data_IF_888963595073
#
_entry.id   IF_888963595073
#
_cell.length_a   1.000
_cell.length_b   1.000
_cell.length_c   1.000
_cell.angle_alpha   90.00
_cell.angle_beta   90.00
_cell.angle_gamma   90.00
#
_symmetry.space_group_name_H-M   'P 1'
#
loop_
_entity.id
_entity.type
_entity.pdbx_description
1 polymer ?
#
# COMPACT_ATOMS: atom_id res chain seq x y z
N UNK A 1 35.02 -5.17 -8.59
CA UNK A 1 33.93 -3.01 -8.27
C UNK A 1 33.22 -3.00 -9.71
N UNK A 2 32.00 -3.19 -10.02
CA UNK A 2 31.72 -2.94 -11.01
C UNK A 2 32.03 -1.28 -11.47
N UNK A 3 32.22 -1.38 -12.56
CA UNK A 3 32.43 0.68 -12.73
C UNK A 3 30.66 1.27 -12.92
N UNK A 4 30.48 2.35 -12.69
CA UNK A 4 29.86 3.19 -12.37
C UNK A 4 29.62 3.61 -13.99
N UNK A 5 28.38 3.33 -14.45
CA UNK A 5 28.64 4.18 -15.78
C UNK A 5 28.35 5.76 -15.86
N UNK A 6 28.60 6.75 -16.15
CA UNK A 6 28.43 7.54 -16.40
C UNK A 6 26.63 8.26 -16.99
N UNK A 7 26.81 7.43 -18.05
CA UNK A 7 25.23 7.76 -18.54
C UNK A 7 23.66 7.18 -18.07
N UNK A 8 24.22 6.10 -16.65
CA UNK A 8 23.09 5.88 -16.29
C UNK A 8 22.90 7.09 -14.96
N UNK A 9 24.06 7.39 -14.35
CA UNK A 9 23.93 8.59 -13.53
C UNK A 9 23.20 9.48 -13.93
N UNK A 10 23.75 10.03 -15.39
CA UNK A 10 23.27 11.22 -15.85
C UNK A 10 21.60 10.81 -16.42
N UNK A 11 21.41 10.20 -16.37
CA UNK A 11 19.66 9.50 -16.79
C UNK A 11 19.20 9.82 -15.62
N UNK A 12 19.79 9.09 -14.15
CA UNK A 12 18.75 9.42 -12.81
C UNK A 12 18.61 10.46 -12.41
N UNK A 13 19.54 11.75 -13.07
CA UNK A 13 20.18 13.10 -12.52
C UNK A 13 18.82 13.75 -13.64
N UNK A 14 18.52 13.84 -14.91
CA UNK A 14 17.62 14.08 -15.82
C UNK A 14 15.97 13.27 -15.30
N UNK A 15 16.17 12.36 -14.73
CA UNK A 15 14.95 11.53 -13.91
C UNK A 15 14.15 12.46 -13.16
N UNK A 16 15.49 12.51 -12.48
CA UNK A 16 14.73 12.86 -11.10
C UNK A 16 14.21 14.68 -11.09
N UNK A 17 15.47 15.73 -12.06
CA UNK A 17 14.78 16.73 -12.28
C UNK A 17 13.40 16.63 -12.57
N UNK A 18 13.23 15.70 -13.76
CA UNK A 18 11.76 15.82 -14.17
C UNK A 18 10.77 15.22 -13.36
N UNK A 19 10.64 15.10 -12.31
CA UNK A 19 10.04 14.59 -11.31
C UNK A 19 10.04 13.14 -11.21
N UNK A 20 10.29 12.13 -11.87
CA UNK A 20 10.18 10.63 -11.72
C UNK A 20 10.77 9.97 -10.51
N UNK A 21 10.44 9.04 -9.82
CA UNK A 21 10.96 8.44 -8.67
C UNK A 21 12.00 7.32 -9.28
N UNK A 22 13.02 7.11 -8.24
CA UNK A 22 14.66 5.94 -8.65
C UNK A 22 13.56 4.76 -8.75
N UNK A 23 12.58 4.72 -8.30
CA UNK A 23 11.80 2.84 -8.13
C UNK A 23 11.77 2.75 -10.16
N UNK A 24 11.07 4.35 -10.33
CA UNK A 24 10.68 4.20 -11.80
C UNK A 24 11.52 4.35 -12.67
N UNK A 25 12.78 5.08 -12.77
CA UNK A 25 14.00 5.27 -12.93
C UNK A 25 15.01 3.45 -13.53
N UNK A 26 14.92 3.00 -12.15
CA UNK A 26 15.71 2.39 -12.32
C UNK A 26 14.66 0.72 -12.96
N UNK A 27 13.43 0.68 -12.97
CA UNK A 27 12.98 0.13 -13.77
C UNK A 27 12.98 -0.01 -15.25
N UNK A 28 13.12 1.38 -15.47
CA UNK A 28 13.17 1.70 -16.87
C UNK A 28 14.76 1.63 -17.95
N UNK A 29 15.87 1.35 -16.56
CA UNK A 29 16.88 1.17 -16.77
C UNK A 29 16.93 -0.07 -16.74
N UNK A 30 16.02 -1.12 -16.28
CA UNK A 30 15.84 -2.57 -16.69
C UNK A 30 15.60 -2.80 -18.05
N UNK A 31 14.57 -2.32 -18.37
CA UNK A 31 14.11 -2.35 -20.12
C UNK A 31 14.73 -1.64 -20.79
N UNK A 32 15.73 -0.95 -20.42
CA UNK A 32 16.88 -0.66 -21.21
C UNK A 32 18.49 -1.75 -21.76
N UNK A 33 18.32 -2.88 -21.08
CA UNK A 33 19.03 -3.89 -20.68
C UNK A 33 20.54 -3.49 -19.84
N UNK A 34 20.57 -2.39 -18.78
CA UNK A 34 20.93 -2.64 -17.93
C UNK A 34 21.35 -3.65 -17.05
N UNK A 35 22.06 -3.87 -16.14
CA UNK A 35 22.42 -4.63 -15.49
C UNK A 35 22.75 -4.61 -13.81
N UNK A 36 21.73 -5.20 -13.26
CA UNK A 36 21.35 -4.79 -11.41
C UNK A 36 22.49 -4.22 -10.77
N UNK A 37 23.77 -4.74 -10.60
CA UNK A 37 24.50 -4.33 -10.14
C UNK A 37 25.27 -2.50 -10.52
N UNK A 38 24.87 -2.71 -12.18
CA UNK A 38 25.42 -1.40 -12.31
C UNK A 38 24.16 -0.28 -11.95
N UNK A 39 23.04 -0.86 -12.13
CA UNK A 39 22.12 0.44 -11.24
C UNK A 39 21.98 0.41 -9.77
N UNK A 40 21.93 -0.72 -9.27
CA UNK A 40 22.32 -0.26 -7.89
C UNK A 40 23.91 0.50 -7.32
N UNK A 41 25.02 -0.04 -8.09
CA UNK A 41 26.32 0.85 -7.88
C UNK A 41 25.97 2.44 -8.56
N UNK A 42 24.69 2.68 -9.19
CA UNK A 42 24.28 4.20 -9.82
C UNK A 42 24.03 4.78 -8.93
N UNK A 43 22.88 3.91 -8.07
CA UNK A 43 21.88 4.30 -7.26
C UNK A 43 22.96 5.07 -6.13
N UNK A 44 23.67 4.17 -5.45
CA UNK A 44 24.37 4.52 -4.28
C UNK A 44 25.10 5.50 -4.65
N UNK A 45 25.65 5.60 -6.04
CA UNK A 45 26.77 6.38 -6.14
C UNK A 45 25.90 8.10 -6.31
N UNK A 46 24.61 7.63 -6.77
CA UNK A 46 23.59 8.90 -6.76
C UNK A 46 23.32 9.91 -5.59
N UNK A 47 22.60 8.97 -4.33
CA UNK A 47 22.44 9.22 -2.96
C UNK A 47 23.44 9.51 -2.54
N UNK A 48 24.97 9.14 -2.26
CA UNK A 48 26.22 9.73 -2.20
C UNK A 48 26.15 11.18 -2.05
N UNK A 49 26.09 11.42 -3.72
CA UNK A 49 26.38 12.98 -4.29
C UNK A 49 24.84 13.66 -3.70
N UNK A 50 23.99 13.14 -3.65
CA UNK A 50 23.00 14.10 -3.77
C UNK A 50 22.76 14.29 -1.91
N UNK A 51 23.51 13.15 -0.84
CA UNK A 51 23.49 13.76 0.33
C UNK A 51 24.78 14.68 0.68
N UNK A 52 25.48 14.58 -0.07
CA UNK A 52 26.62 15.73 -0.13
C UNK A 52 26.07 17.35 -0.51
N UNK A 53 24.85 17.29 -1.30
CA UNK A 53 24.35 18.80 -1.24
C UNK A 53 23.04 19.09 -0.21
N UNK A 54 23.74 18.89 1.18
CA UNK A 54 22.62 18.86 2.42
C UNK A 54 22.45 20.57 2.41
N UNK A 55 23.45 21.43 2.18
CA UNK A 55 23.45 22.45 2.72
C UNK A 55 22.34 23.34 1.81
N UNK A 56 21.44 22.72 1.05
CA UNK A 56 19.96 23.03 -0.29
C UNK A 56 18.99 23.06 0.33
N UNK A 57 17.76 23.73 0.72
CA UNK A 57 16.65 23.57 1.01
C UNK A 57 15.64 22.80 0.67
N UNK A 58 15.00 21.75 0.84
CA UNK A 58 14.33 21.25 -0.39
C UNK A 58 13.54 21.44 -0.82
N UNK A 59 13.72 21.50 -1.96
CA UNK A 59 12.83 22.09 -3.13
C UNK A 59 11.46 22.24 -3.18
N UNK A 60 10.53 23.01 -2.89
CA UNK A 60 9.20 22.48 -2.60
C UNK A 60 8.73 21.93 -3.98
N UNK A 61 8.39 20.54 -3.56
CA UNK A 61 7.26 19.77 -4.08
C UNK A 61 6.19 20.39 -4.98
N UNK A 62 6.04 20.57 -6.81
CA UNK A 62 5.27 21.42 -6.92
C UNK A 62 3.86 20.39 -6.81
N UNK A 63 2.96 21.15 -6.42
CA UNK A 63 1.62 20.28 -5.72
C UNK A 63 0.59 19.41 -6.69
N UNK A 64 1.09 20.08 -8.12
CA UNK A 64 0.75 18.92 -9.41
C UNK A 64 0.94 17.75 -9.90
N UNK A 65 2.21 17.88 -9.22
CA UNK A 65 2.96 16.27 -9.08
C UNK A 65 2.37 15.39 -7.75
N UNK A 66 1.91 15.72 -7.14
CA UNK A 66 0.97 14.55 -6.25
C UNK A 66 -0.44 14.33 -7.38
N UNK A 67 0.29 13.21 -8.08
CA UNK A 67 -0.65 12.82 -8.97
C UNK A 67 -1.57 11.58 -7.51
N UNK A 68 -2.35 11.76 -7.64
CA UNK A 68 -3.14 11.38 -6.18
C UNK A 68 -2.97 9.67 -6.72
N UNK A 69 -3.19 8.87 -5.78
CA UNK A 69 -3.11 7.23 -5.71
C UNK A 69 -2.98 6.22 -7.45
N UNK A 70 -1.20 6.35 -7.20
CA UNK A 70 -0.71 5.54 -7.37
C UNK A 70 -1.97 3.78 -6.44
N UNK A 71 -2.71 3.58 -7.16
CA UNK A 71 -2.73 1.86 -6.97
C UNK A 71 -1.89 1.09 -6.32
N UNK A 72 -2.10 1.08 -5.17
CA UNK A 72 -1.12 0.63 -4.00
C UNK A 72 -1.25 -1.32 -4.67
N UNK A 73 -0.81 -1.51 -5.85
CA UNK A 73 -0.42 -3.00 -6.65
C UNK A 73 0.66 -3.99 -6.09
N UNK A 74 0.20 -3.94 -4.47
CA UNK A 74 1.58 -4.31 -3.49
C UNK A 74 0.45 -4.65 -2.29
N UNK A 75 -0.54 -4.48 -1.91
CA UNK A 75 -0.96 -4.85 -0.50
C UNK A 75 -1.32 -6.39 -0.94
N UNK A 76 -0.30 -7.14 0.14
CA UNK A 76 -0.41 -8.69 0.01
C UNK A 76 -1.99 -8.61 0.41
N UNK A 77 -2.31 -10.01 -0.27
CA UNK A 77 -3.87 -10.35 0.18
C UNK A 77 -4.35 -10.56 1.15
N UNK A 78 -3.20 -10.89 2.35
CA UNK A 78 -3.70 -10.80 3.83
C UNK A 78 -4.64 -9.87 4.29
N UNK A 79 -4.01 -8.26 3.99
CA UNK A 79 -4.80 -7.03 4.44
C UNK A 79 -6.31 -7.08 4.28
N UNK A 80 -6.35 -7.43 3.16
CA UNK A 80 -7.98 -7.83 2.92
C UNK A 80 -8.72 -8.64 3.30
N UNK A 81 -8.17 -9.77 3.62
CA UNK A 81 -8.99 -10.89 4.26
C UNK A 81 -9.14 -10.56 5.32
N UNK A 82 -8.24 -9.59 6.26
CA UNK A 82 -8.24 -9.34 7.42
C UNK A 82 -9.34 -8.32 8.30
N UNK A 83 -9.66 -7.69 7.55
CA UNK A 83 -10.50 -6.33 7.29
C UNK A 83 -12.11 -6.92 6.99
N UNK A 84 -12.04 -8.07 5.70
CA UNK A 84 -12.95 -8.68 5.32
C UNK A 84 -13.60 -9.61 7.04
N UNK A 85 -12.81 -10.74 7.56
CA UNK A 85 -12.84 -11.11 9.03
C UNK A 85 -13.15 -10.35 10.14
N UNK A 86 -12.76 -9.01 10.02
CA UNK A 86 -13.31 -8.27 11.29
C UNK A 86 -14.80 -7.51 10.89
N UNK A 87 -14.71 -7.45 9.81
CA UNK A 87 -16.30 -7.20 9.61
C UNK A 87 -17.19 -7.82 9.59
N UNK A 88 -17.16 -9.40 9.26
CA UNK A 88 -18.04 -10.31 10.09
C UNK A 88 -17.50 -10.64 11.08
N UNK A 89 -17.20 -10.65 11.60
CA UNK A 89 -16.73 -11.16 13.17
C UNK A 89 -17.70 -9.50 13.85
N UNK A 90 -17.64 -8.46 13.19
CA UNK A 90 -18.66 -7.39 14.20
C UNK A 90 -19.87 -7.67 13.66
N UNK A 91 -20.19 -8.12 12.83
CA UNK A 91 -21.36 -8.31 11.60
C UNK A 91 -22.71 -9.37 12.49
N UNK A 92 -21.96 -10.30 12.77
CA UNK A 92 -21.84 -11.69 13.66
C UNK A 92 -22.07 -11.39 15.09
N UNK A 93 -22.02 -10.18 15.99
CA UNK A 93 -21.66 -9.92 17.23
C UNK A 93 -23.36 -9.14 17.25
N UNK A 94 -23.56 -8.43 16.33
CA UNK A 94 -24.93 -8.46 16.73
C UNK A 94 -26.26 -8.92 15.93
N UNK A 95 -25.86 -9.88 14.98
CA UNK A 95 -26.53 -10.67 14.44
C UNK A 95 -27.05 -11.77 15.76
N UNK A 96 -26.15 -12.25 15.96
CA UNK A 96 -26.38 -13.37 17.03
C UNK A 96 -27.28 -13.17 18.13
N UNK A 97 -27.43 -11.74 18.98
CA UNK A 97 -27.96 -11.48 19.95
C UNK A 97 -29.66 -11.63 19.38
N UNK A 98 -29.78 -10.64 18.68
CA UNK A 98 -31.16 -10.28 17.68
C UNK A 98 -31.50 -11.85 17.46
N UNK A 99 -30.92 -12.87 16.52
CA UNK A 99 -31.40 -14.31 16.76
C UNK A 99 -31.67 -14.92 17.41
N UNK A 100 -31.19 -14.65 18.99
CA UNK A 100 -31.12 -15.43 20.15
C UNK A 100 -32.49 -15.09 20.74
N UNK A 101 -32.45 -13.27 20.47
CA UNK A 101 -34.04 -13.26 21.46
C UNK A 101 -35.20 -13.35 20.59
N UNK A 102 -35.23 -13.35 19.14
CA UNK A 102 -36.00 -13.74 18.22
C UNK A 102 -36.62 -14.89 18.32
N UNK A 103 -35.48 -16.17 18.51
CA UNK A 103 -35.85 -17.65 19.18
C UNK A 103 -36.60 -17.71 20.00
N UNK A 104 -36.00 -17.25 20.94
CA UNK A 104 -36.62 -17.44 22.47
C UNK A 104 -37.65 -16.91 22.18
N UNK A 105 -38.44 -15.41 21.89
CA UNK A 105 -39.38 -15.11 21.93
C UNK A 105 -40.42 -15.96 21.40
N UNK A 106 -40.06 -16.68 20.16
CA UNK A 106 -40.50 -17.88 19.24
C UNK A 106 -41.42 -19.03 20.57
N UNK A 107 -39.57 -19.53 21.21
CA UNK A 107 -39.92 -20.24 21.82
C UNK A 107 -41.00 -20.20 23.28
N UNK A 108 -40.54 -19.16 24.08
CA UNK A 108 -41.62 -18.69 25.10
C UNK A 108 -42.76 -18.40 24.82
N UNK A 109 -42.86 -17.33 23.37
CA UNK A 109 -44.46 -17.14 23.16
C UNK A 109 -45.43 -18.42 22.96
N UNK A 110 -44.63 -19.09 22.36
CA UNK A 110 -45.12 -20.94 21.76
C UNK A 110 -45.69 -21.43 22.81
N UNK A 111 -44.70 -21.52 23.97
CA UNK A 111 -45.04 -22.43 25.28
C UNK A 111 -46.33 -21.62 26.52
N UNK A 112 -46.01 -20.17 26.33
CA UNK A 112 -46.92 -19.41 27.13
C UNK A 112 -48.44 -19.42 26.33
N UNK A 113 -48.29 -19.10 25.06
CA UNK A 113 -49.95 -19.26 24.40
C UNK A 113 -50.42 -20.77 24.85
N UNK A 114 -49.76 -22.14 25.04
CA UNK A 114 -50.38 -23.44 24.95
C UNK A 114 -50.85 -24.08 26.39
N UNK A 115 -50.09 -22.76 27.51
CA UNK A 115 -49.92 -22.82 28.79
C UNK A 115 -51.55 -22.27 29.61
N UNK A 116 -51.39 -21.22 28.76
CA UNK A 116 -52.48 -20.01 29.34
C UNK A 116 -53.52 -19.84 28.58
N UNK A 117 -54.09 -21.61 27.67
CA UNK A 117 -55.25 -21.35 26.95
C UNK A 117 -55.86 -22.06 28.06
N UNK A 118 -56.26 -21.91 28.84
CA UNK A 118 -57.54 -22.58 30.43
C UNK A 118 -58.23 -21.66 30.36
#
# INVERSE_FOLDING_TARGET
>A
MAQVPDSVLDYLKKGVDRGFSLDELSRNLYKEGWSKDQIEASLQEFYRRDASGFDTPPRPIPLNNFKGSEKIQGIPPLLNVASILYFISGALMVVIPILMLVAGASFFGGLGASIGGF
#
